data_IF_138794240112
#
_entry.id   IF_138794240112
#
_cell.length_a   1.000
_cell.length_b   1.000
_cell.length_c   1.000
_cell.angle_alpha   90.00
_cell.angle_beta   90.00
_cell.angle_gamma   90.00
#
_symmetry.space_group_name_H-M   'P 1'
#
loop_
_entity.id
_entity.type
_entity.pdbx_description
1 polymer ?
#
# COMPACT_ATOMS: atom_id res chain seq x y z
N UNK A 1 -11.81 5.88 3.65
CA UNK A 1 -12.38 4.29 4.42
C UNK A 1 -11.22 4.27 5.37
N UNK A 2 -11.33 2.96 6.17
CA UNK A 2 -10.28 2.46 6.93
C UNK A 2 -9.31 1.44 6.52
N UNK A 3 -7.92 1.20 6.71
CA UNK A 3 -7.48 0.45 6.09
C UNK A 3 -5.89 -0.21 7.43
N UNK A 4 -6.04 -1.56 7.39
CA UNK A 4 -4.69 -1.52 7.84
C UNK A 4 -3.44 -1.34 7.06
N UNK A 5 -2.29 -0.36 8.07
CA UNK A 5 -1.23 -0.45 7.09
C UNK A 5 0.16 -0.58 7.91
N UNK A 6 0.30 -1.50 7.17
CA UNK A 6 1.69 -1.95 8.49
C UNK A 6 1.23 -2.32 9.73
N UNK A 7 0.54 -3.20 9.90
CA UNK A 7 -0.23 -3.55 11.07
C UNK A 7 -1.09 -2.34 11.93
N UNK A 8 -0.91 -1.57 11.53
CA UNK A 8 -1.87 -0.09 12.01
C UNK A 8 -3.00 0.45 11.60
N UNK A 9 -4.23 0.60 12.17
CA UNK A 9 -4.93 1.10 11.47
C UNK A 9 -4.68 2.40 10.88
N UNK A 10 -5.81 2.72 9.96
CA UNK A 10 -5.50 3.86 9.64
C UNK A 10 -6.82 4.75 8.75
N UNK A 11 -7.23 5.94 8.62
CA UNK A 11 -8.12 6.31 7.64
C UNK A 11 -7.55 6.73 6.78
N UNK A 12 -8.01 6.58 5.85
CA UNK A 12 -7.37 7.08 4.15
C UNK A 12 -8.64 7.70 3.34
N UNK A 13 -8.14 8.37 2.63
CA UNK A 13 -9.73 9.13 0.92
C UNK A 13 -8.51 8.18 0.32
N UNK A 14 -7.86 7.53 -0.24
CA UNK A 14 -6.75 6.80 -1.34
C UNK A 14 -8.62 5.97 -1.45
N UNK A 15 -8.35 6.05 -3.12
CA UNK A 15 -9.23 4.58 -3.58
C UNK A 15 -8.42 3.57 -4.09
N UNK A 16 -7.22 3.73 -4.70
CA UNK A 16 -6.22 2.67 -5.29
C UNK A 16 -5.20 2.36 -4.04
N UNK A 17 -4.38 1.75 -4.78
CA UNK A 17 -2.93 1.11 -3.84
C UNK A 17 -2.08 2.35 -4.13
N UNK A 18 -2.19 2.80 -5.32
CA UNK A 18 -1.12 3.90 -5.78
C UNK A 18 -1.42 5.40 -5.15
N UNK A 19 -2.96 5.15 -4.85
CA UNK A 19 -3.46 6.61 -4.15
C UNK A 19 -2.65 6.54 -2.87
N UNK A 20 -2.62 5.61 -2.18
CA UNK A 20 -2.29 5.36 -1.27
C UNK A 20 -0.96 5.91 -0.80
N UNK A 21 -0.22 4.74 -1.84
CA UNK A 21 1.66 5.08 -1.04
C UNK A 21 1.65 7.21 -1.32
N UNK A 22 0.89 7.52 -2.58
CA UNK A 22 1.10 9.29 -2.73
C UNK A 22 0.62 9.72 -1.73
N UNK A 23 -0.70 9.59 -1.04
CA UNK A 23 -1.04 10.32 0.47
C UNK A 23 -0.90 9.52 1.48
N UNK A 24 0.51 8.90 1.75
CA UNK A 24 1.28 8.45 2.80
C UNK A 24 2.54 8.70 2.43
N UNK A 25 3.15 9.64 0.80
CA UNK A 25 4.29 9.57 1.04
C UNK A 25 5.41 8.39 0.81
N UNK A 26 4.54 7.17 0.60
CA UNK A 26 5.57 6.19 0.47
C UNK A 26 5.67 5.99 -0.83
N UNK A 27 6.04 6.85 -1.94
CA UNK A 27 6.51 6.75 -3.48
C UNK A 27 7.96 6.01 -3.19
N UNK A 28 8.38 5.78 -4.40
CA UNK A 28 9.69 4.88 -4.99
C UNK A 28 9.49 3.41 -4.86
N UNK A 29 10.96 2.95 -4.84
CA UNK A 29 11.16 1.61 -4.79
C UNK A 29 10.53 1.42 -3.05
N UNK A 30 9.22 0.55 -3.35
CA UNK A 30 8.49 -0.20 -2.14
C UNK A 30 8.32 -1.41 -3.03
N UNK A 31 8.34 -2.41 -2.23
CA UNK A 31 7.11 -3.90 -2.42
C UNK A 31 5.54 -3.41 -1.52
N UNK A 32 4.76 -3.88 -2.22
CA UNK A 32 3.53 -3.77 -1.99
C UNK A 32 2.64 -5.09 -1.82
N UNK A 33 1.51 -5.14 -0.79
CA UNK A 33 0.92 -6.16 -0.75
C UNK A 33 -0.42 -5.93 -0.04
N UNK A 34 -1.48 -6.90 -0.56
CA UNK A 34 -3.02 -6.20 -0.14
C UNK A 34 -3.28 -7.72 0.28
N UNK A 35 -3.79 -7.66 1.47
CA UNK A 35 -4.37 -8.80 2.13
C UNK A 35 -3.28 -9.51 1.73
N UNK A 36 -2.22 -10.01 2.06
CA UNK A 36 -1.10 -10.78 1.69
C UNK A 36 -1.26 -11.24 0.15
N UNK A 37 -1.45 -10.68 -0.61
CA UNK A 37 -1.08 -10.74 -1.88
C UNK A 37 -0.34 -9.90 -2.84
N UNK A 38 0.75 -10.15 -3.11
CA UNK A 38 1.70 -9.28 -3.90
C UNK A 38 1.19 -8.37 -5.16
N UNK A 39 1.80 -7.32 -5.09
CA UNK A 39 1.08 -6.13 -6.17
C UNK A 39 2.47 -5.72 -6.66
N UNK A 40 2.78 -6.22 -7.83
CA UNK A 40 3.55 -5.26 -8.63
C UNK A 40 3.43 -3.49 -9.03
N UNK A 41 4.35 -3.15 -8.63
CA UNK A 41 4.31 -1.40 -9.11
C UNK A 41 3.02 -1.27 -10.19
N UNK A 42 2.96 -2.10 -11.80
CA UNK A 42 2.45 -1.95 -12.43
C UNK A 42 0.97 -2.08 -12.34
N UNK A 43 0.88 -2.54 -11.28
CA UNK A 43 -0.83 -2.93 -10.94
C UNK A 43 -1.35 -2.20 -10.07
N UNK A 44 -0.43 -1.18 -9.06
CA UNK A 44 -1.16 -0.30 -7.65
C UNK A 44 -2.06 0.49 -8.48
N UNK A 45 -2.06 1.46 -9.50
CA UNK A 45 -3.04 2.28 -10.15
C UNK A 45 -4.17 1.54 -10.51
N UNK A 46 -4.40 0.06 -10.56
CA UNK A 46 -5.52 -0.77 -10.83
C UNK A 46 -6.16 -1.38 -9.83
N UNK A 47 -5.39 -1.65 -8.57
CA UNK A 47 -5.76 -2.41 -7.56
C UNK A 47 -6.26 -1.29 -6.52
N UNK A 48 -8.18 -1.62 -6.59
CA UNK A 48 -9.00 -0.66 -6.09
C UNK A 48 -8.56 -1.34 -4.51
N UNK A 49 -9.23 -0.39 -3.40
CA UNK A 49 -8.85 -0.41 -1.95
C UNK A 49 -10.23 -0.62 -1.06
N UNK A 50 -10.28 -1.33 -0.58
CA UNK A 50 -11.69 -2.06 0.45
C UNK A 50 -11.58 -1.38 1.73
N UNK A 51 -12.73 -1.24 2.36
CA UNK A 51 -12.62 -1.14 3.97
C UNK A 51 -12.28 -2.52 4.81
N UNK A 52 -11.04 -2.54 5.73
CA UNK A 52 -10.76 -3.50 6.16
C UNK A 52 -9.36 -4.12 5.76
N UNK A 53 -9.33 -3.66 4.64
CA UNK A 53 -8.15 -4.28 3.62
C UNK A 53 -6.56 -4.14 4.30
N UNK A 54 -5.81 -5.21 4.38
CA UNK A 54 -4.66 -4.84 5.16
C UNK A 54 -3.53 -4.69 4.23
N UNK A 55 -2.72 -3.52 4.13
CA UNK A 55 -1.80 -3.01 3.37
C UNK A 55 -0.52 -3.20 3.78
N UNK A 56 0.46 -4.28 3.19
CA UNK A 56 1.72 -4.09 3.84
C UNK A 56 2.75 -3.12 2.52
N UNK A 57 3.54 -2.28 2.99
CA UNK A 57 4.39 -1.44 2.32
C UNK A 57 6.31 -1.63 2.91
N UNK A 58 6.73 -2.21 2.04
CA UNK A 58 8.27 -2.17 2.75
C UNK A 58 9.41 -2.06 1.52
N UNK A 59 10.54 -1.18 2.27
CA UNK A 59 11.25 -0.42 1.43
C UNK A 59 12.45 -1.71 1.25
N UNK A 60 12.96 -1.92 -0.26
CA UNK A 60 14.20 -2.77 -0.25
C UNK A 60 15.23 -2.53 1.16
N UNK A 61 15.78 -3.95 1.49
CA UNK A 61 16.73 -3.56 2.33
C UNK A 61 18.23 -3.32 1.23
N UNK A 62 18.73 -1.63 1.66
CA UNK A 62 19.73 -1.48 0.99
C UNK A 62 20.84 -2.01 1.52
N UNK A 63 21.41 -3.22 1.38
CA UNK A 63 22.67 -4.02 2.19
C UNK A 63 23.39 -3.73 1.88
N UNK A 64 23.94 -2.45 2.03
CA UNK A 64 24.65 -1.58 2.51
C UNK A 64 24.79 -0.91 3.56
#
# INVERSE_FOLDING_TARGET
MKIVLNGTPREVAAETLADLLSECGMSGRVATAVNEAFVPATLRAATPLHDGDRIEVVAPMQGG
#
